data_IF_981351877914
#
_entry.id   IF_981351877914
#
_cell.length_a   1.000
_cell.length_b   1.000
_cell.length_c   1.000
_cell.angle_alpha   90.00
_cell.angle_beta   90.00
_cell.angle_gamma   90.00
#
_symmetry.space_group_name_H-M   'P 1'
#
loop_
_entity.id
_entity.type
_entity.pdbx_description
1 polymer ?
#
# COMPACT_ATOMS: atom_id res chain seq x y z
N UNK A 1 2.74 -20.31 -11.56
CA UNK A 1 1.72 -19.63 -10.98
C UNK A 1 2.05 -18.72 -9.97
N UNK A 2 2.27 -17.35 -9.96
CA UNK A 2 2.54 -16.37 -9.52
C UNK A 2 0.92 -15.96 -8.59
N UNK A 3 1.20 -15.88 -7.26
CA UNK A 3 -0.64 -15.83 -6.70
C UNK A 3 -0.66 -14.12 -6.93
N UNK A 4 -1.88 -13.84 -7.01
CA UNK A 4 -1.74 -12.57 -7.05
C UNK A 4 -3.28 -12.16 -5.67
N UNK A 5 -3.01 -11.24 -5.04
CA UNK A 5 -3.81 -10.62 -4.27
C UNK A 5 -4.45 -9.68 -4.13
N UNK A 6 -5.92 -8.86 -4.28
CA UNK A 6 -6.27 -7.66 -3.99
C UNK A 6 -6.85 -7.55 -2.48
N UNK A 7 -6.54 -6.57 -2.11
CA UNK A 7 -7.00 -5.86 -0.59
C UNK A 7 -7.89 -5.16 -1.45
N UNK A 8 -9.46 -5.64 -0.78
CA UNK A 8 -10.74 -4.52 -0.55
C UNK A 8 -11.06 -4.90 0.40
N UNK A 9 -10.75 -3.54 1.27
CA UNK A 9 -11.10 -3.06 3.00
C UNK A 9 -12.77 -3.06 2.70
N UNK A 10 -13.37 -4.22 3.69
CA UNK A 10 -14.79 -4.27 4.02
C UNK A 10 -15.28 -3.20 4.60
N UNK A 11 -14.57 -2.31 5.20
CA UNK A 11 -15.01 -0.82 5.96
C UNK A 11 -14.15 0.43 6.03
N UNK A 12 -14.27 1.24 5.71
CA UNK A 12 -13.58 2.67 5.66
C UNK A 12 -13.23 2.88 6.99
N UNK A 13 -11.43 2.21 7.00
CA UNK A 13 -10.66 2.50 7.99
C UNK A 13 -10.73 3.98 8.10
N UNK A 14 -10.69 4.82 9.16
CA UNK A 14 -10.88 6.46 9.75
C UNK A 14 -9.30 6.61 9.55
N UNK A 15 -9.03 6.67 8.32
CA UNK A 15 -8.13 7.46 7.63
C UNK A 15 -7.34 6.09 5.84
N UNK A 16 -7.02 6.81 5.26
CA UNK A 16 -6.53 6.37 4.15
C UNK A 16 -5.61 5.20 3.93
N UNK A 17 -5.61 4.47 3.09
CA UNK A 17 -4.48 3.36 3.41
C UNK A 17 -2.81 4.13 3.22
N UNK A 18 -2.56 5.28 3.50
CA UNK A 18 -0.97 6.11 3.11
C UNK A 18 -1.00 6.93 4.33
N UNK A 19 -1.92 6.94 5.52
CA UNK A 19 -2.57 7.71 6.32
C UNK A 19 -0.94 8.07 7.23
N UNK A 20 -0.39 7.08 7.95
CA UNK A 20 0.88 7.32 8.79
C UNK A 20 1.96 6.69 8.20
N UNK A 21 2.70 7.06 8.12
CA UNK A 21 4.56 6.79 7.43
C UNK A 21 5.15 5.58 7.74
N UNK A 22 5.02 5.03 9.63
CA UNK A 22 5.43 4.25 9.83
C UNK A 22 4.83 2.92 10.16
N UNK A 23 3.47 3.44 10.66
CA UNK A 23 2.45 2.05 9.95
C UNK A 23 2.67 1.41 8.36
N UNK A 24 2.58 2.45 7.67
CA UNK A 24 2.70 2.02 6.25
C UNK A 24 3.64 1.20 5.95
N UNK A 25 5.23 2.06 6.13
CA UNK A 25 6.45 1.18 5.86
C UNK A 25 6.41 -0.18 6.37
N UNK A 26 6.09 -0.40 7.97
CA UNK A 26 5.76 -1.35 8.30
C UNK A 26 4.60 -2.88 7.22
N UNK A 27 3.58 -2.31 6.93
CA UNK A 27 2.65 -2.80 6.46
C UNK A 27 3.50 -3.45 5.07
N UNK A 28 3.93 -2.38 4.15
CA UNK A 28 4.69 -2.50 3.15
C UNK A 28 6.26 -3.70 3.00
N UNK A 29 7.01 -3.35 3.84
CA UNK A 29 8.08 -4.53 4.40
C UNK A 29 7.63 -6.15 4.85
N UNK A 30 6.00 -5.77 5.28
CA UNK A 30 5.56 -7.26 5.64
C UNK A 30 5.07 -7.93 4.01
N UNK A 31 4.51 -7.01 3.24
CA UNK A 31 3.95 -7.69 2.57
C UNK A 31 5.27 -7.78 0.77
N UNK A 32 6.11 -7.10 1.33
CA UNK A 32 7.47 -7.63 0.53
C UNK A 32 8.45 -8.60 0.70
N UNK A 33 8.19 -8.85 2.37
CA UNK A 33 9.17 -10.07 3.09
C UNK A 33 8.04 -11.63 2.48
N UNK A 34 6.53 -11.25 2.47
CA UNK A 34 6.06 -12.51 2.07
C UNK A 34 5.90 -12.83 0.54
N UNK A 35 6.69 -12.17 -0.11
CA UNK A 35 7.08 -12.74 -1.52
C UNK A 35 6.12 -11.92 -2.91
N UNK A 36 4.89 -11.05 -2.10
CA UNK A 36 4.52 -9.97 -3.13
C UNK A 36 5.26 -9.09 -4.18
N UNK A 37 4.87 -8.95 -4.89
CA UNK A 37 5.15 -7.72 -6.04
C UNK A 37 4.33 -7.08 -6.60
N UNK A 38 3.10 -7.02 -6.27
CA UNK A 38 2.34 -5.78 -6.56
C UNK A 38 1.37 -5.95 -5.53
N UNK A 39 0.81 -4.07 -5.09
CA UNK A 39 -0.49 -3.98 -4.02
C UNK A 39 -1.39 -3.47 -4.45
N UNK A 40 -2.18 -3.45 -5.14
CA UNK A 40 -3.58 -2.51 -5.60
C UNK A 40 -3.71 -2.08 -4.32
N UNK A 41 -4.49 -0.47 -4.53
CA UNK A 41 -4.90 0.06 -3.28
C UNK A 41 -6.48 0.43 -3.83
N UNK A 42 -7.24 0.17 -3.19
CA UNK A 42 -8.93 0.59 -3.83
C UNK A 42 -9.30 1.56 -2.93
N UNK A 43 -8.34 2.91 -2.76
CA UNK A 43 -8.81 3.87 -2.31
C UNK A 43 -7.75 5.04 -2.89
N UNK A 44 -8.27 5.41 -4.04
CA UNK A 44 -8.04 6.89 -4.93
C UNK A 44 -7.95 7.95 -3.81
N UNK A 45 -9.26 8.30 -2.74
CA UNK A 45 -8.93 9.69 -2.02
C UNK A 45 -7.82 9.57 -1.28
N UNK A 46 -7.62 8.41 -0.15
CA UNK A 46 -6.95 8.13 0.58
C UNK A 46 -5.83 8.38 0.22
N UNK A 47 -5.09 8.29 -1.09
CA UNK A 47 -3.97 7.90 -1.69
C UNK A 47 -3.77 9.24 -2.04
N UNK A 48 -4.54 9.97 -2.74
CA UNK A 48 -4.44 11.50 -3.54
C UNK A 48 -4.18 12.57 -1.88
N UNK A 49 -4.86 12.31 -1.11
CA UNK A 49 -4.81 13.19 0.17
C UNK A 49 -3.07 13.10 1.08
N UNK A 50 -2.20 11.69 0.76
CA UNK A 50 -1.43 11.24 1.72
C UNK A 50 -0.19 11.00 0.69
N UNK A 51 0.06 11.76 -0.78
CA UNK A 51 0.70 11.21 -1.68
C UNK A 51 2.02 11.48 -1.39
N UNK A 52 2.42 12.18 -0.38
CA UNK A 52 3.88 13.03 -0.32
C UNK A 52 3.86 11.39 1.29
N UNK A 53 3.34 10.95 2.04
CA UNK A 53 3.54 9.54 2.82
C UNK A 53 3.96 8.66 1.83
N UNK A 54 2.79 8.44 0.66
CA UNK A 54 2.99 7.29 0.19
C UNK A 54 4.28 7.44 -0.71
N UNK A 55 4.79 8.47 -1.34
CA UNK A 55 6.11 8.59 -1.99
C UNK A 55 7.58 8.02 -1.38
N UNK A 56 7.18 8.72 -0.06
CA UNK A 56 8.38 8.04 1.07
C UNK A 56 8.30 7.20 1.70
N UNK A 57 7.01 6.47 1.36
CA UNK A 57 7.13 4.76 2.23
C UNK A 57 7.44 3.73 1.06
N UNK A 58 6.85 4.33 -0.31
CA UNK A 58 7.30 3.13 -1.91
C UNK A 58 8.95 3.74 -1.39
N UNK A 59 10.03 4.53 -1.22
CA UNK A 59 11.32 4.97 -1.35
C UNK A 59 11.71 3.90 -0.56
N UNK A 60 10.75 2.88 0.52
CA UNK A 60 11.41 2.14 1.19
C UNK A 60 11.66 0.78 0.97
N UNK A 61 10.37 0.63 -0.33
CA UNK A 61 10.15 -0.64 -1.09
C UNK A 61 11.46 -0.94 -1.77
N UNK A 62 11.61 -1.81 -1.86
CA UNK A 62 12.66 -1.99 -3.23
C UNK A 62 11.79 -2.72 -4.52
N UNK A 63 10.75 -3.27 -4.34
CA UNK A 63 10.23 -4.04 -5.38
C UNK A 63 8.78 -4.42 -5.68
N UNK A 64 7.96 -3.24 -4.78
CA UNK A 64 6.11 -3.75 -4.35
C UNK A 64 6.55 -2.14 -5.79
N UNK A 65 5.22 -3.26 -6.78
CA UNK A 65 4.53 -2.16 -7.66
C UNK A 65 3.18 -1.77 -7.03
N UNK A 66 2.98 -0.48 -7.02
CA UNK A 66 1.86 -0.13 -6.48
C UNK A 66 0.81 0.42 -7.70
N UNK A 67 -0.56 -0.56 -7.36
CA UNK A 67 -1.63 0.09 -8.53
C UNK A 67 -2.42 0.57 -8.15
N UNK A 68 -3.63 1.32 -9.05
CA UNK A 68 -4.64 2.01 -8.20
C UNK A 68 -6.08 1.86 -8.97
N UNK A 69 -6.79 1.44 -8.33
CA UNK A 69 -8.35 0.86 -9.03
C UNK A 69 -9.42 2.19 -8.74
#
# INVERSE_FOLDING_TARGET
MPIEFTHVPGKAANGGFFYDFAETATKLSLIEDAGFRRLVVDDPAGLLTNMDIAAQTLDRTGSLEVVLT
#
